data_IF_548278680287
#
_entry.id   IF_548278680287
#
_cell.length_a   1.000
_cell.length_b   1.000
_cell.length_c   1.000
_cell.angle_alpha   90.00
_cell.angle_beta   90.00
_cell.angle_gamma   90.00
#
_symmetry.space_group_name_H-M   'P 1'
#
loop_
_entity.id
_entity.type
_entity.pdbx_description
1 polymer ?
#
# COMPACT_ATOMS: atom_id res chain seq x y z
N UNK A 1 -15.81 6.90 50.41
CA UNK A 1 -16.77 8.27 50.61
C UNK A 1 -16.31 9.08 51.66
N UNK A 2 -16.22 8.64 53.40
CA UNK A 2 -15.95 9.49 54.08
C UNK A 2 -15.02 9.93 54.78
N UNK A 3 -14.43 9.04 54.23
CA UNK A 3 -12.37 8.74 54.25
C UNK A 3 -11.66 9.74 53.79
N UNK A 4 -12.42 9.23 51.87
CA UNK A 4 -11.35 11.12 51.12
C UNK A 4 -12.29 12.45 51.42
N UNK A 5 -13.52 12.55 51.73
CA UNK A 5 -13.96 13.50 52.47
C UNK A 5 -12.93 14.13 53.34
N UNK A 6 -12.53 13.33 54.12
CA UNK A 6 -11.59 13.40 55.55
C UNK A 6 -10.71 13.91 55.07
N UNK A 7 -9.93 13.44 54.22
CA UNK A 7 -8.79 13.60 53.28
C UNK A 7 -8.42 14.91 52.73
N UNK A 8 -9.92 15.65 52.49
CA UNK A 8 -10.15 16.77 51.51
C UNK A 8 -10.16 16.86 50.42
N UNK A 9 -10.94 15.38 49.65
CA UNK A 9 -10.56 14.99 48.60
C UNK A 9 -12.80 14.89 48.31
N UNK A 10 -13.09 15.42 47.22
CA UNK A 10 -14.51 15.08 46.77
C UNK A 10 -14.98 14.25 46.18
N UNK A 11 -15.39 13.38 47.01
CA UNK A 11 -15.84 12.03 46.59
C UNK A 11 -16.91 12.17 45.57
N UNK A 12 -17.32 11.09 44.50
CA UNK A 12 -18.43 10.89 44.01
C UNK A 12 -18.27 9.64 43.58
N UNK A 13 -19.99 9.02 44.01
CA UNK A 13 -20.10 7.41 43.51
C UNK A 13 -21.52 7.03 43.44
N UNK A 14 -21.82 6.97 42.27
CA UNK A 14 -23.23 6.65 42.02
C UNK A 14 -23.63 4.84 41.52
N UNK A 15 -24.41 4.23 41.77
CA UNK A 15 -24.82 2.96 42.01
C UNK A 15 -25.84 2.61 40.62
N UNK A 16 -24.92 1.77 39.69
CA UNK A 16 -23.99 0.54 39.81
C UNK A 16 -22.83 0.90 39.70
N UNK A 17 -21.71 1.82 39.40
CA UNK A 17 -20.46 1.73 39.46
C UNK A 17 -19.52 1.37 40.09
N UNK A 18 -18.63 0.87 39.06
CA UNK A 18 -17.34 -0.03 39.67
C UNK A 18 -16.51 0.60 40.56
N UNK A 19 -16.82 2.22 40.36
CA UNK A 19 -15.96 3.52 40.41
C UNK A 19 -16.31 4.63 41.42
N UNK A 20 -15.65 4.86 41.94
CA UNK A 20 -15.51 6.32 43.59
C UNK A 20 -14.93 7.16 42.34
N UNK A 21 -15.30 8.20 42.28
CA UNK A 21 -14.09 9.29 41.63
C UNK A 21 -14.20 9.86 43.41
N UNK A 22 -12.94 10.88 42.76
CA UNK A 22 -12.65 11.98 43.82
C UNK A 22 -11.69 12.49 42.94
N UNK A 23 -11.90 13.76 43.95
CA UNK A 23 -11.30 15.45 43.45
C UNK A 23 -10.46 15.76 43.99
N UNK A 24 -9.50 16.07 44.50
CA UNK A 24 -9.30 17.55 45.27
C UNK A 24 -7.49 17.78 44.73
N UNK A 25 -7.23 18.83 45.66
CA UNK A 25 -5.43 19.00 45.74
C UNK A 25 -4.52 17.75 45.72
N UNK A 26 -3.30 17.57 44.85
CA UNK A 26 -2.15 16.85 44.78
C UNK A 26 -1.87 16.56 46.50
N UNK A 27 -1.51 17.24 47.31
CA UNK A 27 -1.13 16.85 48.39
C UNK A 27 -2.40 16.37 49.26
N UNK A 28 -3.42 16.99 49.08
CA UNK A 28 -4.23 15.60 49.70
C UNK A 28 -4.71 14.34 49.12
N UNK A 29 -4.23 13.96 48.15
CA UNK A 29 -4.05 12.77 47.16
C UNK A 29 -2.78 12.19 47.94
N UNK A 30 -1.74 12.63 47.84
CA UNK A 30 0.00 12.33 48.33
C UNK A 30 -0.30 12.08 49.73
N UNK A 31 -0.94 12.64 50.67
CA UNK A 31 -1.10 12.44 52.02
C UNK A 31 -1.78 11.26 52.43
N UNK A 32 -2.73 11.03 51.64
CA UNK A 32 -4.21 10.44 51.71
C UNK A 32 -2.90 8.59 51.36
N UNK A 33 -2.63 8.48 50.52
CA UNK A 33 -2.19 7.49 49.19
C UNK A 33 -0.49 6.96 49.72
N UNK A 34 0.16 7.83 50.41
CA UNK A 34 1.50 7.85 50.82
C UNK A 34 2.67 7.92 49.52
N UNK A 35 2.51 8.75 48.47
CA UNK A 35 2.84 9.27 47.61
C UNK A 35 3.32 10.25 47.08
N UNK A 36 4.61 10.66 46.46
CA UNK A 36 4.82 12.37 45.76
C UNK A 36 4.03 12.11 44.20
N UNK A 37 2.89 13.21 44.22
CA UNK A 37 2.68 13.56 43.01
C UNK A 37 3.53 14.92 43.09
N UNK A 38 4.15 14.49 41.81
CA UNK A 38 5.30 15.24 40.98
C UNK A 38 5.02 15.94 39.51
N UNK A 39 5.30 17.33 38.90
CA UNK A 39 5.22 17.11 37.95
C UNK A 39 6.87 17.29 36.93
N UNK A 40 6.77 16.62 36.06
CA UNK A 40 7.92 15.77 35.39
C UNK A 40 7.92 16.76 33.63
N UNK A 41 9.17 16.60 33.28
CA UNK A 41 9.39 17.74 32.17
C UNK A 41 10.10 16.55 30.97
N UNK A 42 9.51 15.82 30.22
CA UNK A 42 10.43 15.18 29.20
C UNK A 42 11.36 16.04 28.35
N UNK A 43 12.25 15.21 27.50
CA UNK A 43 13.12 16.15 26.91
C UNK A 43 12.44 17.03 25.32
N UNK A 44 11.50 16.12 24.82
CA UNK A 44 10.14 16.98 24.12
C UNK A 44 9.65 17.85 24.58
N UNK A 45 9.67 18.43 26.16
CA UNK A 45 8.93 19.68 26.57
C UNK A 45 7.65 19.40 26.89
N UNK A 46 7.14 18.08 27.32
CA UNK A 46 5.88 17.71 27.13
C UNK A 46 6.04 17.82 29.40
N UNK A 47 4.88 17.95 29.28
CA UNK A 47 4.69 18.30 31.18
C UNK A 47 3.85 17.53 31.59
N UNK A 48 3.65 17.02 32.00
CA UNK A 48 2.67 16.03 33.06
C UNK A 48 2.94 15.86 34.49
N UNK A 49 2.21 15.29 35.40
CA UNK A 49 1.89 14.78 36.90
C UNK A 49 2.22 13.27 37.00
N UNK A 50 2.89 12.80 37.91
CA UNK A 50 3.01 11.48 38.07
C UNK A 50 3.43 10.97 39.71
N UNK A 51 2.94 9.84 39.94
CA UNK A 51 3.94 8.91 40.96
C UNK A 51 4.92 8.22 40.77
N UNK A 52 6.43 8.36 41.23
CA UNK A 52 7.39 7.23 41.02
C UNK A 52 7.05 5.82 41.71
N UNK A 53 6.23 6.42 43.31
CA UNK A 53 5.90 5.33 44.01
C UNK A 53 4.56 4.85 43.62
N UNK A 54 4.85 3.30 44.29
CA UNK A 54 3.15 2.57 44.84
C UNK A 54 2.39 3.09 45.77
N UNK A 55 1.17 3.70 45.31
CA UNK A 55 -0.01 3.89 46.12
C UNK A 55 -0.32 2.59 47.36
N UNK A 56 -0.57 3.31 48.34
CA UNK A 56 -0.46 3.06 49.96
C UNK A 56 -2.47 3.01 49.92
N UNK A 57 -3.20 1.74 49.83
CA UNK A 57 -4.60 2.66 50.12
C UNK A 57 -4.48 2.24 52.01
N UNK A 58 -5.14 3.36 52.51
CA UNK A 58 -5.60 3.37 53.97
C UNK A 58 -6.39 2.21 53.74
N UNK A 59 -5.94 1.26 55.49
CA UNK A 59 -7.73 -0.14 55.39
C UNK A 59 -8.78 0.36 54.63
N UNK A 60 -9.16 1.55 55.23
CA UNK A 60 -10.98 1.78 54.76
C UNK A 60 -10.75 2.58 53.56
N UNK A 61 -9.94 2.60 52.48
CA UNK A 61 -10.14 2.64 51.18
C UNK A 61 -9.72 1.30 50.74
N UNK A 62 -9.02 0.50 51.26
CA UNK A 62 -8.68 -1.24 50.47
C UNK A 62 -9.94 -1.80 51.04
N UNK A 63 -11.05 -1.63 51.94
CA UNK A 63 -12.00 -2.55 52.41
C UNK A 63 -13.36 -2.08 51.02
N UNK A 64 -12.94 -1.20 50.43
CA UNK A 64 -13.87 -0.91 49.48
C UNK A 64 -13.80 -0.67 47.88
N UNK A 65 -12.14 -0.39 47.90
CA UNK A 65 -11.33 -0.34 46.19
C UNK A 65 -10.40 -1.43 46.28
N UNK A 66 -10.24 -1.79 44.88
CA UNK A 66 -8.84 -2.98 45.09
C UNK A 66 -7.69 -1.81 44.63
N UNK A 67 -7.66 -0.91 43.91
CA UNK A 67 -6.76 -0.01 43.37
C UNK A 67 -6.83 1.20 43.20
N UNK A 68 -6.09 2.34 42.94
CA UNK A 68 -6.07 4.00 42.76
C UNK A 68 -5.71 4.29 41.08
N UNK A 69 -6.38 5.21 40.37
CA UNK A 69 -5.31 5.29 39.03
C UNK A 69 -5.78 6.96 38.89
N UNK A 70 -5.31 7.32 38.08
CA UNK A 70 -5.62 8.93 37.85
C UNK A 70 -4.28 9.78 38.11
N UNK A 71 -3.20 9.10 39.12
CA UNK A 71 -2.54 10.18 39.54
C UNK A 71 -1.27 10.41 39.18
N UNK A 72 -1.07 9.74 37.71
CA UNK A 72 -0.61 9.99 36.57
C UNK A 72 -1.22 10.52 35.37
N UNK A 73 -0.60 12.11 34.71
CA UNK A 73 -1.24 11.91 33.52
C UNK A 73 -0.25 12.16 32.22
N UNK A 74 0.67 10.97 32.66
CA UNK A 74 1.63 10.88 31.78
C UNK A 74 0.93 9.92 30.11
N UNK A 75 1.22 10.20 29.16
CA UNK A 75 0.37 9.69 27.88
C UNK A 75 2.20 9.33 27.19
N UNK A 76 2.76 8.11 27.19
CA UNK A 76 3.38 8.11 25.45
C UNK A 76 2.53 8.31 24.47
N UNK A 77 2.72 9.40 23.88
CA UNK A 77 2.39 9.79 22.24
C UNK A 77 3.32 8.42 21.72
N UNK A 78 2.29 7.69 21.17
CA UNK A 78 3.02 6.39 20.10
C UNK A 78 3.23 7.49 19.01
N UNK A 79 4.76 7.85 18.19
CA UNK A 79 4.76 8.28 16.88
C UNK A 79 4.06 7.37 15.69
N UNK A 80 3.57 8.33 14.82
CA UNK A 80 2.77 7.64 13.55
C UNK A 80 3.92 7.03 12.83
N UNK A 81 3.49 5.91 12.60
CA UNK A 81 4.83 5.60 10.98
C UNK A 81 4.30 6.87 10.19
N UNK A 82 3.80 6.71 9.19
CA UNK A 82 3.42 7.72 8.57
C UNK A 82 2.49 9.02 9.23
N UNK A 83 2.45 10.45 8.47
CA UNK A 83 1.04 11.44 8.96
C UNK A 83 -0.39 10.91 8.90
N UNK A 84 -0.86 11.23 9.96
CA UNK A 84 -2.60 10.54 10.10
C UNK A 84 -3.04 11.70 9.04
N UNK A 85 -3.72 10.53 8.40
CA UNK A 85 -4.24 10.84 6.63
C UNK A 85 -3.61 10.60 5.67
N UNK A 86 -2.76 9.63 5.68
CA UNK A 86 -2.41 9.07 4.63
C UNK A 86 -1.05 9.67 4.12
N UNK A 87 -0.15 9.09 3.04
CA UNK A 87 0.84 9.52 2.12
C UNK A 87 -0.22 10.79 1.33
N UNK A 88 0.34 11.69 1.31
CA UNK A 88 0.23 12.58 0.40
C UNK A 88 0.92 12.71 -0.83
N UNK A 89 1.04 13.73 -1.91
CA UNK A 89 1.27 13.56 -3.41
C UNK A 89 2.97 13.98 -3.05
N UNK A 90 3.21 15.32 -2.11
CA UNK A 90 4.79 15.38 -1.84
C UNK A 90 5.25 14.30 -0.80
N UNK A 91 4.73 13.44 0.24
CA UNK A 91 5.22 12.69 0.74
C UNK A 91 5.48 10.96 -0.27
N UNK A 92 4.21 10.89 -1.09
CA UNK A 92 4.77 9.68 -2.34
C UNK A 92 6.37 10.22 -3.17
N UNK A 93 6.30 11.61 -3.77
CA UNK A 93 7.15 11.95 -4.56
C UNK A 93 8.77 11.93 -3.81
N UNK A 94 8.57 11.98 -2.73
CA UNK A 94 9.56 11.62 -1.60
C UNK A 94 10.12 10.79 -0.92
N UNK A 95 9.18 9.99 -0.76
CA UNK A 95 9.60 8.59 -0.10
C UNK A 95 9.95 7.90 -0.98
N UNK A 96 9.29 6.96 -2.31
CA UNK A 96 9.78 6.86 -3.38
C UNK A 96 11.06 7.35 -4.42
N UNK A 97 11.60 8.31 -4.19
CA UNK A 97 12.46 8.76 -4.68
C UNK A 97 11.68 9.45 -5.95
N UNK A 98 10.91 9.91 -6.25
CA UNK A 98 10.28 10.15 -7.68
C UNK A 98 10.62 11.52 -8.14
N UNK A 99 10.46 11.92 -7.04
CA UNK A 99 11.31 13.80 -7.24
C UNK A 99 12.22 14.30 -8.43
N UNK A 100 13.03 13.77 -8.25
CA UNK A 100 13.76 13.99 -9.38
C UNK A 100 13.39 14.19 -10.84
N UNK A 101 12.83 12.84 -10.48
CA UNK A 101 12.22 12.81 -12.42
C UNK A 101 11.29 14.20 -12.40
N UNK A 102 10.04 14.23 -11.10
CA UNK A 102 9.28 15.13 -11.50
C UNK A 102 10.12 16.46 -11.67
N UNK A 103 10.85 16.97 -11.00
CA UNK A 103 11.75 18.12 -11.31
C UNK A 103 12.49 18.43 -12.37
N UNK A 104 12.78 17.06 -12.81
CA UNK A 104 13.11 17.41 -14.80
C UNK A 104 12.13 17.05 -15.60
N UNK A 105 11.05 17.62 -15.16
CA UNK A 105 9.59 17.81 -16.05
C UNK A 105 9.14 16.54 -16.35
N UNK A 106 9.55 15.19 -15.87
CA UNK A 106 8.81 14.22 -16.15
C UNK A 106 7.10 14.23 -15.46
N UNK A 107 6.21 13.79 -15.97
CA UNK A 107 4.98 13.97 -15.59
C UNK A 107 3.98 13.08 -15.81
N UNK A 108 3.72 12.13 -16.99
CA UNK A 108 3.93 10.97 -17.72
C UNK A 108 3.08 11.64 -19.21
N UNK A 109 3.38 12.82 -19.44
CA UNK A 109 3.32 13.55 -20.59
C UNK A 109 3.63 12.39 -21.78
N UNK A 110 3.12 11.86 -22.71
CA UNK A 110 3.01 11.48 -24.17
C UNK A 110 3.08 9.72 -23.73
N UNK A 111 2.41 9.88 -22.62
CA UNK A 111 2.02 8.24 -21.69
C UNK A 111 0.31 7.93 -21.97
N UNK A 112 0.40 6.90 -21.58
CA UNK A 112 -1.44 6.32 -21.85
C UNK A 112 -1.37 4.99 -20.41
N UNK A 113 -1.94 5.12 -19.58
CA UNK A 113 -2.30 4.52 -18.52
C UNK A 113 -3.39 3.92 -18.43
N UNK A 114 -4.08 2.41 -18.88
CA UNK A 114 -5.79 1.75 -18.84
C UNK A 114 -5.69 0.90 -17.53
N UNK A 115 -7.06 1.12 -17.21
CA UNK A 115 -7.13 0.70 -16.20
C UNK A 115 -8.68 -0.65 -16.39
N UNK A 116 -8.50 -1.73 -16.30
CA UNK A 116 -9.60 -2.78 -16.34
C UNK A 116 -10.25 -2.04 -14.77
N UNK A 117 -11.21 -2.13 -14.60
CA UNK A 117 -12.56 -1.65 -13.40
C UNK A 117 -13.71 -2.63 -13.78
N UNK A 118 -14.35 -2.79 -12.69
CA UNK A 118 -15.38 -3.05 -12.10
C UNK A 118 -16.57 -2.60 -11.40
N UNK A 119 -16.29 -1.73 -10.44
CA UNK A 119 -16.71 -1.03 -10.05
C UNK A 119 -16.86 0.50 -10.83
N UNK A 120 -17.90 1.19 -10.38
CA UNK A 120 -18.31 2.65 -11.05
C UNK A 120 -17.47 3.88 -10.42
N UNK A 121 -17.39 4.72 -11.54
CA UNK A 121 -16.52 6.26 -10.50
C UNK A 121 -17.86 6.86 -10.02
N UNK A 122 -18.25 7.12 -8.91
CA UNK A 122 -19.20 7.68 -8.77
C UNK A 122 -20.01 9.16 -9.37
N UNK A 123 -18.53 9.89 -9.72
CA UNK A 123 -18.74 10.91 -10.21
C UNK A 123 -17.07 12.01 -10.00
N UNK A 124 -17.19 12.71 -10.92
CA UNK A 124 -15.77 13.72 -10.97
C UNK A 124 -15.90 14.67 -10.20
N UNK A 125 -16.28 14.62 -9.61
CA UNK A 125 -16.37 15.78 -8.14
C UNK A 125 -15.21 15.87 -7.31
N UNK A 126 -15.18 14.47 -6.71
CA UNK A 126 -14.06 13.66 -6.03
C UNK A 126 -12.45 14.13 -6.52
N UNK A 127 -12.71 13.62 -8.07
CA UNK A 127 -11.25 13.45 -8.35
C UNK A 127 -11.05 14.89 -8.61
N UNK A 128 -11.51 16.04 -9.24
CA UNK A 128 -11.82 17.04 -9.12
C UNK A 128 -11.22 18.11 -7.92
N UNK A 129 -11.89 17.94 -6.49
CA UNK A 129 -11.52 18.16 -5.21
C UNK A 129 -10.42 17.50 -5.22
N UNK A 130 -9.49 16.84 -5.35
CA UNK A 130 -8.20 15.77 -4.71
C UNK A 130 -7.19 16.92 -6.06
N UNK A 131 -7.60 16.61 -7.12
CA UNK A 131 -6.71 17.45 -7.94
C UNK A 131 -6.70 18.52 -7.59
N UNK A 132 -7.53 19.57 -7.08
CA UNK A 132 -7.54 20.97 -6.72
C UNK A 132 -6.69 21.26 -5.36
N UNK A 133 -7.03 20.06 -4.37
CA UNK A 133 -6.38 20.11 -3.08
C UNK A 133 -4.64 20.35 -3.51
N UNK A 134 -4.04 19.42 -4.28
CA UNK A 134 -2.94 19.02 -4.32
C UNK A 134 -2.04 19.86 -5.90
N UNK A 135 -2.92 20.83 -6.70
CA UNK A 135 -2.59 21.51 -7.64
C UNK A 135 -2.22 20.90 -8.45
N UNK A 136 -2.57 19.99 -8.87
CA UNK A 136 -2.95 18.72 -10.32
C UNK A 136 -3.56 19.29 -11.18
N UNK A 137 -3.27 19.18 -12.21
CA UNK A 137 -4.47 19.21 -13.38
C UNK A 137 -5.38 18.68 -13.62
N UNK A 138 -6.81 19.28 -14.09
CA UNK A 138 -7.72 18.78 -13.85
C UNK A 138 -7.92 16.76 -14.84
N UNK A 139 -8.84 16.57 -13.94
CA UNK A 139 -9.06 14.80 -14.38
C UNK A 139 -9.28 14.94 -15.96
N UNK A 140 -10.78 15.83 -16.46
CA UNK A 140 -10.90 16.09 -17.33
C UNK A 140 -10.33 16.26 -19.06
N UNK A 141 -8.85 16.53 -18.29
CA UNK A 141 -7.98 16.77 -19.48
C UNK A 141 -7.55 15.33 -19.62
N UNK A 142 -7.15 14.78 -19.04
CA UNK A 142 -6.56 13.34 -19.13
C UNK A 142 -7.07 12.41 -19.18
N UNK A 143 -8.59 12.01 -18.41
CA UNK A 143 -9.35 10.95 -18.34
C UNK A 143 -10.22 10.66 -19.40
N UNK A 144 -10.34 9.50 -20.20
CA UNK A 144 -10.96 8.99 -20.59
C UNK A 144 -11.87 7.54 -20.14
N UNK A 145 -13.74 7.07 -19.62
CA UNK A 145 -14.20 6.51 -19.75
C UNK A 145 -14.57 5.86 -20.70
N UNK A 146 -14.87 4.51 -20.64
CA UNK A 146 -14.85 3.43 -21.47
C UNK A 146 -15.76 2.52 -21.03
N UNK A 147 -16.78 2.42 -21.67
CA UNK A 147 -18.35 1.68 -21.43
C UNK A 147 -18.61 0.77 -22.88
N UNK A 148 -19.23 -0.19 -23.02
CA UNK A 148 -19.74 -0.61 -23.90
C UNK A 148 -20.62 -2.12 -23.45
N UNK A 149 -22.13 -2.14 -24.42
CA UNK A 149 -23.11 -3.53 -23.72
C UNK A 149 -22.46 -4.25 -23.44
N UNK A 150 -21.67 -4.67 -24.52
CA UNK A 150 -20.70 -6.31 -24.49
C UNK A 150 -19.78 -5.92 -23.07
N UNK A 151 -19.58 -5.67 -22.51
CA UNK A 151 -19.23 -5.71 -21.27
C UNK A 151 -19.67 -5.62 -20.18
N UNK A 152 -21.27 -5.68 -19.99
CA UNK A 152 -22.21 -5.49 -18.90
C UNK A 152 -22.24 -4.25 -18.35
N UNK A 153 -22.61 -4.43 -17.21
CA UNK A 153 -22.49 -3.15 -16.14
C UNK A 153 -21.76 -3.57 -15.10
N UNK A 154 -20.69 -2.18 -14.73
CA UNK A 154 -20.12 -2.38 -13.21
C UNK A 154 -20.67 -2.39 -12.28
N UNK A 155 -20.12 -2.80 -11.19
CA UNK A 155 -20.96 -2.66 -9.97
C UNK A 155 -20.68 -1.03 -9.63
N UNK A 156 -21.93 -0.61 -8.75
CA UNK A 156 -21.74 0.59 -8.21
C UNK A 156 -20.20 0.87 -7.17
N UNK A 157 -19.79 2.16 -7.26
CA UNK A 157 -18.64 2.81 -6.83
C UNK A 157 -18.73 2.48 -5.59
N UNK A 158 -17.30 1.78 -5.48
CA UNK A 158 -17.13 1.24 -3.93
C UNK A 158 -15.93 1.76 -3.22
N UNK A 159 -14.69 2.48 -4.33
CA UNK A 159 -13.79 3.76 -4.34
C UNK A 159 -12.65 2.93 -4.92
N UNK A 160 -12.71 1.83 -5.66
CA UNK A 160 -11.71 1.14 -6.09
C UNK A 160 -10.77 2.23 -7.57
N UNK A 161 -11.66 2.57 -8.43
CA UNK A 161 -11.60 3.51 -9.57
C UNK A 161 -11.33 4.36 -8.93
N UNK A 162 -12.00 5.25 -7.66
CA UNK A 162 -10.80 6.27 -7.75
C UNK A 162 -9.66 6.10 -6.52
N UNK A 163 -9.71 5.15 -5.98
CA UNK A 163 -8.16 4.81 -5.94
C UNK A 163 -6.95 5.33 -7.05
N UNK A 164 -7.27 3.99 -7.74
CA UNK A 164 -6.69 4.07 -8.71
C UNK A 164 -5.91 5.18 -9.28
N UNK A 165 -6.95 6.02 -9.71
CA UNK A 165 -6.97 6.99 -10.68
C UNK A 165 -5.99 8.69 -9.31
N UNK A 166 -6.09 9.04 -8.53
CA UNK A 166 -5.93 9.14 -8.13
C UNK A 166 -4.61 9.15 -7.75
N UNK A 167 -3.71 8.03 -7.19
CA UNK A 167 -2.56 7.91 -7.22
C UNK A 167 -1.75 7.51 -8.56
N UNK A 168 -2.63 7.53 -9.40
CA UNK A 168 -1.96 7.33 -10.51
C UNK A 168 -1.80 9.37 -11.05
N UNK A 169 -2.46 10.07 -10.61
CA UNK A 169 -2.37 11.82 -10.58
C UNK A 169 -1.84 12.18 -9.86
N UNK A 170 -1.18 11.51 -9.17
CA UNK A 170 -0.78 12.59 -8.24
C UNK A 170 0.77 12.34 -8.54
N UNK A 171 1.30 10.94 -9.09
CA UNK A 171 2.55 10.26 -9.76
C UNK A 171 2.92 10.95 -11.23
N UNK A 172 2.03 10.63 -11.91
CA UNK A 172 1.87 11.05 -13.59
C UNK A 172 0.63 12.30 -13.79
N UNK A 173 0.45 13.58 -13.58
CA UNK A 173 -0.68 13.87 -13.71
C UNK A 173 -0.65 14.49 -15.10
N UNK A 174 0.17 13.93 -16.13
CA UNK A 174 0.12 14.08 -17.40
C UNK A 174 0.23 13.19 -18.16
N UNK A 175 -0.13 12.27 -17.33
CA UNK A 175 -0.29 10.69 -18.33
C UNK A 175 -1.84 10.52 -18.98
N UNK A 176 -2.45 10.18 -20.14
CA UNK A 176 -3.40 10.14 -20.08
C UNK A 176 -4.16 8.82 -19.53
N UNK A 177 -5.18 8.64 -18.53
CA UNK A 177 -5.80 7.76 -17.91
C UNK A 177 -7.28 7.25 -18.81
N UNK A 178 -7.04 5.73 -19.06
CA UNK A 178 -7.90 5.08 -19.54
C UNK A 178 -8.82 4.02 -18.77
N UNK A 179 -10.22 4.62 -18.78
CA UNK A 179 -10.64 3.31 -17.74
C UNK A 179 -11.49 2.40 -18.66
N UNK A 180 -11.73 1.35 -18.81
CA UNK A 180 -12.74 0.03 -19.47
C UNK A 180 -13.23 -0.18 -18.01
N UNK A 181 -14.62 -0.10 -18.01
CA UNK A 181 -15.97 -0.40 -17.11
C UNK A 181 -16.21 -2.39 -17.43
N UNK A 182 -16.07 -2.84 -16.37
CA UNK A 182 -16.87 -4.27 -17.44
C UNK A 182 -17.97 -4.44 -15.85
N UNK A 183 -18.74 -5.48 -16.44
CA UNK A 183 -18.94 -6.60 -15.72
C UNK A 183 -18.30 -6.86 -14.54
N UNK A 184 -18.68 -7.57 -12.49
CA UNK A 184 -17.69 -8.07 -12.31
C UNK A 184 -17.95 -9.75 -12.62
N UNK A 185 -17.29 -10.36 -13.59
CA UNK A 185 -17.56 -11.58 -14.37
C UNK A 185 -16.26 -11.81 -15.40
N UNK A 186 -15.65 -12.99 -15.20
CA UNK A 186 -14.72 -13.39 -16.22
C UNK A 186 -15.12 -12.98 -17.46
N UNK A 187 -16.23 -13.22 -18.35
CA UNK A 187 -16.61 -13.29 -19.21
C UNK A 187 -16.97 -12.15 -20.30
N UNK A 188 -17.64 -11.02 -19.20
CA UNK A 188 -17.22 -9.37 -19.39
C UNK A 188 -15.71 -8.64 -19.99
N UNK A 189 -15.14 -9.26 -18.49
CA UNK A 189 -13.65 -8.52 -18.22
C UNK A 189 -13.00 -8.66 -19.08
N UNK A 190 -12.95 -10.37 -19.80
CA UNK A 190 -11.98 -10.81 -20.76
C UNK A 190 -12.16 -9.96 -21.96
N UNK A 191 -13.83 -9.52 -22.66
CA UNK A 191 -13.90 -8.42 -23.63
C UNK A 191 -13.36 -7.26 -23.50
N UNK A 192 -13.47 -7.00 -22.26
CA UNK A 192 -13.29 -5.56 -22.36
C UNK A 192 -11.97 -5.73 -21.98
N UNK A 193 -10.89 -6.25 -21.66
CA UNK A 193 -9.72 -6.48 -21.76
C UNK A 193 -9.24 -7.21 -22.64
N UNK A 194 -9.63 -7.40 -24.18
CA UNK A 194 -8.97 -7.57 -24.99
C UNK A 194 -9.44 -6.57 -26.22
N UNK A 195 -10.24 -5.79 -26.15
CA UNK A 195 -10.60 -4.16 -26.68
C UNK A 195 -9.74 -3.57 -25.99
N UNK A 196 -9.32 -3.41 -24.96
CA UNK A 196 -8.23 -2.59 -23.89
C UNK A 196 -6.72 -2.66 -24.95
N UNK A 197 -6.51 -3.83 -25.15
CA UNK A 197 -5.31 -4.71 -25.72
C UNK A 197 -5.36 -3.67 -26.95
N UNK A 198 -6.45 -3.82 -27.82
CA UNK A 198 -6.59 -3.76 -29.09
C UNK A 198 -6.76 -2.06 -29.31
N UNK A 199 -6.74 -1.02 -28.43
CA UNK A 199 -7.17 0.53 -28.15
C UNK A 199 -6.05 1.34 -28.65
N UNK A 200 -4.97 0.71 -27.53
CA UNK A 200 -3.90 1.22 -27.26
C UNK A 200 -2.19 0.34 -27.35
N UNK A 201 -1.94 0.56 -28.57
CA UNK A 201 -0.28 -0.22 -28.21
C UNK A 201 0.42 0.81 -27.76
N UNK A 202 1.30 -0.25 -26.79
CA UNK A 202 2.32 0.07 -26.22
C UNK A 202 1.79 1.01 -24.78
N UNK A 203 0.95 0.99 -24.75
CA UNK A 203 0.35 1.80 -23.28
C UNK A 203 0.73 0.54 -21.98
N UNK A 204 0.70 1.22 -21.00
CA UNK A 204 0.73 0.27 -19.39
C UNK A 204 -0.43 0.36 -18.80
N UNK A 205 -0.92 -0.97 -18.44
CA UNK A 205 -1.92 -1.32 -17.57
C UNK A 205 -1.93 -1.42 -16.02
N UNK A 206 -2.10 -1.18 -15.64
CA UNK A 206 -2.58 -0.99 -13.99
C UNK A 206 -4.15 -1.37 -13.13
N UNK A 207 -3.69 -2.50 -12.93
CA UNK A 207 -5.35 -3.55 -12.55
C UNK A 207 -4.62 -3.58 -11.05
N UNK A 208 -6.03 -2.88 -10.47
CA UNK A 208 -6.20 -3.50 -9.08
C UNK A 208 -6.96 -4.64 -8.61
N UNK A 209 -7.29 -5.59 -9.48
CA UNK A 209 -8.31 -6.62 -9.65
C UNK A 209 -7.95 -8.10 -9.80
N UNK A 210 -8.44 -9.18 -8.92
CA UNK A 210 -8.42 -10.36 -8.75
C UNK A 210 -9.20 -11.12 -8.23
N UNK A 211 -8.72 -12.62 -7.91
CA UNK A 211 -9.27 -13.69 -7.78
C UNK A 211 -9.09 -14.85 -6.88
N UNK A 212 -8.98 -15.54 -6.07
CA UNK A 212 -8.77 -17.04 -5.90
C UNK A 212 -8.08 -17.89 -7.08
N UNK A 213 -6.69 -18.44 -7.44
CA UNK A 213 -6.34 -18.30 -8.75
C UNK A 213 -6.80 -20.21 -8.61
N UNK A 214 -6.54 -21.28 -7.56
CA UNK A 214 -7.65 -22.07 -7.99
C UNK A 214 -9.07 -22.22 -8.11
N UNK A 215 -9.78 -21.42 -7.51
CA UNK A 215 -11.03 -20.79 -7.90
C UNK A 215 -11.62 -20.55 -9.08
N UNK A 216 -9.96 -19.92 -10.27
CA UNK A 216 -10.76 -19.25 -11.23
C UNK A 216 -10.54 -20.49 -12.22
N UNK A 217 -11.47 -20.36 -13.12
CA UNK A 217 -11.43 -21.48 -13.99
C UNK A 217 -10.56 -21.65 -15.23
N UNK A 218 -10.30 -22.70 -15.54
CA UNK A 218 -9.15 -22.99 -16.52
C UNK A 218 -9.62 -21.93 -18.17
N UNK A 219 -10.99 -21.98 -18.58
CA UNK A 219 -11.00 -21.27 -19.63
C UNK A 219 -10.95 -19.69 -19.62
N UNK A 220 -11.20 -19.76 -18.06
CA UNK A 220 -10.95 -17.76 -18.36
C UNK A 220 -9.43 -17.70 -18.12
N UNK A 221 -8.72 -18.38 -17.53
CA UNK A 221 -7.14 -18.58 -17.19
C UNK A 221 -6.53 -18.39 -18.47
N UNK A 222 -6.87 -19.31 -19.00
CA UNK A 222 -6.67 -19.58 -20.51
C UNK A 222 -6.36 -18.51 -21.73
N UNK A 223 -7.68 -17.76 -21.41
CA UNK A 223 -8.58 -16.86 -22.15
C UNK A 223 -7.40 -15.48 -22.07
N UNK A 224 -7.44 -14.77 -20.66
CA UNK A 224 -6.82 -13.61 -20.42
C UNK A 224 -5.66 -14.38 -20.36
N UNK A 225 -4.75 -15.19 -20.34
CA UNK A 225 -3.00 -15.74 -20.71
C UNK A 225 -2.92 -15.36 -21.64
N UNK A 226 -3.77 -16.04 -23.31
CA UNK A 226 -4.05 -15.48 -24.02
C UNK A 226 -3.66 -13.85 -24.63
N UNK A 227 -4.66 -13.47 -23.92
CA UNK A 227 -4.99 -11.62 -24.26
C UNK A 227 -3.83 -11.16 -23.46
N UNK A 228 -2.87 -11.23 -22.45
CA UNK A 228 -2.00 -10.82 -21.97
C UNK A 228 -0.92 -11.08 -22.81
N UNK A 229 -0.63 -12.32 -23.51
CA UNK A 229 0.59 -12.48 -24.14
C UNK A 229 0.61 -11.87 -25.41
N UNK A 230 -0.52 -11.25 -26.25
CA UNK A 230 -1.32 -10.57 -27.01
C UNK A 230 -0.47 -9.23 -26.97
N UNK A 231 -0.75 -8.62 -25.04
CA UNK A 231 -0.10 -7.26 -24.54
C UNK A 231 1.11 -7.13 -24.80
N UNK A 232 1.91 -8.29 -24.07
CA UNK A 232 3.10 -8.41 -24.71
C UNK A 232 4.22 -8.19 -25.65
N UNK A 233 3.46 -9.02 -26.68
CA UNK A 233 3.66 -8.72 -28.36
C UNK A 233 3.29 -7.33 -28.49
N UNK A 234 2.74 -6.48 -28.19
CA UNK A 234 2.70 -5.53 -28.56
C UNK A 234 3.13 -3.99 -27.91
N UNK A 235 4.16 -4.71 -27.09
CA UNK A 235 4.78 -4.29 -26.31
C UNK A 235 4.18 -3.04 -24.56
N UNK A 236 3.18 -3.86 -24.26
CA UNK A 236 2.71 -3.05 -23.32
C UNK A 236 3.16 -3.53 -21.93
N UNK A 237 3.49 -2.70 -20.96
CA UNK A 237 3.82 -3.39 -19.77
C UNK A 237 2.09 -3.67 -18.98
N UNK A 238 2.49 -4.61 -18.06
CA UNK A 238 0.56 -4.98 -16.90
C UNK A 238 1.20 -5.30 -15.81
N UNK A 239 0.88 -4.27 -14.82
CA UNK A 239 1.30 -4.14 -13.12
C UNK A 239 -0.19 -4.57 -12.76
N UNK A 240 -0.07 -5.74 -12.12
CA UNK A 240 -1.60 -6.48 -11.44
C UNK A 240 -1.05 -6.90 -9.87
N UNK A 241 -2.45 -6.28 -9.02
CA UNK A 241 -2.71 -6.49 -7.83
C UNK A 241 -1.85 -7.55 -7.14
N UNK A 242 -1.10 -8.23 -6.42
CA UNK A 242 -1.17 -9.74 -5.61
C UNK A 242 -2.18 -9.71 -4.82
N UNK A 243 -2.90 -8.99 -4.51
CA UNK A 243 -3.91 -9.17 -3.24
C UNK A 243 -3.84 -8.69 -1.99
N UNK A 244 -4.54 -8.50 -1.34
CA UNK A 244 -4.37 -8.42 -0.25
C UNK A 244 -5.08 -8.94 1.20
N UNK A 245 -5.10 -10.47 1.28
CA UNK A 245 -5.32 -11.54 2.23
C UNK A 245 -3.78 -12.34 2.55
N UNK A 246 -2.99 -11.58 2.21
CA UNK A 246 -1.80 -12.16 2.25
C UNK A 246 -1.36 -13.46 1.70
N UNK A 247 -0.74 -14.32 1.73
CA UNK A 247 -0.40 -15.78 1.39
C UNK A 247 -2.22 -16.44 1.19
N UNK A 248 -2.94 -16.20 2.01
CA UNK A 248 -4.38 -16.72 1.83
C UNK A 248 -5.66 -16.04 0.77
N UNK A 249 -5.19 -15.49 -0.37
CA UNK A 249 -5.75 -15.11 -1.17
C UNK A 249 -7.63 -16.55 -1.17
N UNK A 250 -7.77 -17.58 -1.11
CA UNK A 250 -8.33 -18.52 -1.41
C UNK A 250 -9.28 -18.64 0.54
N UNK A 251 -8.68 -17.73 1.37
CA UNK A 251 -8.76 -18.37 2.70
C UNK A 251 -7.90 -18.17 3.43
N UNK A 252 -7.54 -17.88 4.88
CA UNK A 252 -7.55 -18.65 5.81
C UNK A 252 -7.28 -19.65 6.20
N UNK A 253 -8.37 -20.33 5.84
CA UNK A 253 -8.27 -21.82 6.50
C UNK A 253 -7.95 -22.87 5.42
N UNK A 254 -7.48 -22.56 4.21
CA UNK A 254 -6.82 -23.17 2.84
C UNK A 254 -5.31 -23.29 2.64
N UNK A 255 -5.30 -23.85 1.97
CA UNK A 255 -3.08 -23.63 1.83
C UNK A 255 -3.08 -22.32 1.09
N UNK A 256 -1.76 -21.92 1.22
CA UNK A 256 -1.30 -20.78 0.50
C UNK A 256 -1.65 -20.75 -0.52
N UNK A 257 -1.99 -19.51 -1.29
CA UNK A 257 -2.57 -19.63 -2.98
C UNK A 257 -2.40 -18.33 -3.57
N UNK A 258 -2.14 -17.64 -4.70
CA UNK A 258 -2.03 -16.60 -5.61
C UNK A 258 -2.88 -16.11 -5.49
N UNK A 259 -3.00 -14.58 -6.18
CA UNK A 259 -4.30 -14.24 -6.91
C UNK A 259 -4.15 -14.50 -8.40
N UNK A 260 -5.34 -14.52 -9.23
CA UNK A 260 -5.09 -14.34 -10.60
C UNK A 260 -5.63 -13.10 -10.73
N UNK A 261 -4.88 -12.19 -11.73
CA UNK A 261 -4.30 -12.81 -13.01
C UNK A 261 -2.75 -12.59 -12.30
N UNK A 262 -2.63 -11.88 -11.29
CA UNK A 262 -1.16 -11.41 -10.86
C UNK A 262 -0.65 -13.10 -11.12
N UNK A 263 -0.49 -14.13 -10.87
CA UNK A 263 0.59 -15.51 -11.44
C UNK A 263 0.92 -15.66 -12.22
N UNK A 264 0.32 -14.48 -13.43
CA UNK A 264 0.46 -14.85 -14.79
C UNK A 264 2.15 -14.56 -14.77
N UNK A 265 2.73 -15.62 -15.53
CA UNK A 265 4.36 -15.10 -15.70
C UNK A 265 4.20 -13.95 -16.38
N UNK A 266 3.68 -13.13 -16.90
CA UNK A 266 3.81 -12.55 -18.34
C UNK A 266 3.29 -10.96 -17.81
N UNK A 267 2.82 -11.06 -16.67
CA UNK A 267 2.21 -9.43 -15.67
C UNK A 267 3.87 -9.31 -14.85
N UNK A 268 3.96 -7.99 -14.51
CA UNK A 268 4.38 -7.72 -13.16
C UNK A 268 3.92 -7.42 -11.99
N UNK A 269 3.62 -8.44 -10.97
CA UNK A 269 3.29 -8.26 -9.76
C UNK A 269 3.57 -7.56 -8.62
N UNK A 270 2.85 -6.72 -8.21
CA UNK A 270 2.46 -5.98 -7.59
C UNK A 270 2.70 -6.29 -5.84
N UNK A 271 3.37 -6.28 -4.61
CA UNK A 271 3.14 -6.93 -3.74
C UNK A 271 2.92 -5.31 -2.33
N UNK A 272 2.91 -5.53 -0.82
CA UNK A 272 2.60 -4.43 -0.53
C UNK A 272 3.44 -4.62 0.86
N UNK A 273 3.99 -3.13 1.24
CA UNK A 273 4.61 -2.85 2.46
C UNK A 273 3.97 -2.21 3.28
N UNK A 274 4.39 -1.87 4.43
CA UNK A 274 3.97 -1.44 5.97
C UNK A 274 4.97 -0.40 5.93
N UNK A 275 4.95 1.51 5.62
CA UNK A 275 5.89 1.92 5.18
C UNK A 275 6.30 3.03 6.21
N UNK A 276 7.54 3.59 6.82
CA UNK A 276 7.83 4.13 7.81
C UNK A 276 8.50 5.17 7.29
N UNK A 277 8.17 6.57 7.20
CA UNK A 277 8.41 7.60 6.73
C UNK A 277 9.78 8.43 8.07
N UNK A 278 10.76 8.94 7.77
CA UNK A 278 11.71 9.76 8.48
C UNK A 278 10.19 11.07 8.69
N UNK A 279 11.10 11.91 9.61
CA UNK A 279 10.47 13.18 9.86
C UNK A 279 10.48 14.22 9.36
N UNK A 280 11.64 14.21 8.04
CA UNK A 280 11.61 14.97 6.88
C UNK A 280 10.51 14.58 5.71
N UNK A 281 10.20 13.29 5.83
CA UNK A 281 9.02 12.69 4.59
C UNK A 281 10.02 12.14 3.89
N UNK A 282 11.00 11.53 4.01
CA UNK A 282 12.23 10.69 3.11
C UNK A 282 12.19 9.53 3.68
N UNK A 283 12.31 8.37 2.82
CA UNK A 283 12.64 7.05 2.90
C UNK A 283 13.21 6.51 4.21
N UNK A 284 12.20 5.88 4.78
CA UNK A 284 12.92 5.70 6.38
C UNK A 284 13.43 3.73 6.50
N UNK A 285 12.23 3.56 6.44
CA UNK A 285 12.16 2.19 6.66
C UNK A 285 10.87 1.28 6.12
N UNK A 286 10.69 0.11 5.59
CA UNK A 286 9.66 -0.92 5.11
C UNK A 286 9.57 -2.02 5.87
N UNK A 287 8.62 -2.53 6.06
CA UNK A 287 8.02 -4.18 6.59
C UNK A 287 7.39 -4.70 5.58
N UNK A 288 7.06 -5.79 5.47
CA UNK A 288 6.31 -6.77 5.04
C UNK A 288 4.99 -6.83 5.40
N UNK A 289 3.86 -5.74 4.58
CA UNK A 289 2.55 -6.23 5.11
C UNK A 289 1.79 -7.30 5.22
N UNK A 290 1.65 -7.64 6.47
CA UNK A 290 1.13 -8.72 7.20
C UNK A 290 0.22 -7.95 8.40
N UNK A 291 -1.48 -8.03 8.54
CA UNK A 291 -1.79 -8.14 9.68
C UNK A 291 -2.64 -9.22 9.82
N UNK A 292 -2.57 -9.79 11.45
CA UNK A 292 -3.23 -11.43 11.25
C UNK A 292 -4.91 -11.18 12.46
N UNK A 293 -4.60 -9.31 12.45
CA UNK A 293 -6.01 -9.42 13.42
C UNK A 293 -6.99 -9.39 12.51
N UNK A 294 -7.05 -8.43 11.05
CA UNK A 294 -7.72 -7.95 10.22
C UNK A 294 -7.66 -8.81 9.11
N UNK A 295 -6.49 -9.91 9.19
CA UNK A 295 -6.31 -11.17 8.03
C UNK A 295 -5.86 -10.29 6.56
N UNK A 296 -5.47 -8.87 6.27
CA UNK A 296 -4.89 -8.63 5.59
C UNK A 296 -3.32 -8.59 5.47
N UNK A 297 -3.00 -8.45 4.27
CA UNK A 297 -1.49 -8.58 3.89
C UNK A 297 -1.29 -8.81 2.31
N UNK A 298 0.25 -8.23 1.85
CA UNK A 298 0.31 -7.96 0.67
C UNK A 298 0.63 -9.82 0.22
N UNK A 299 -0.01 -9.47 -1.21
CA UNK A 299 -0.62 -11.11 -1.83
C UNK A 299 1.02 -11.60 -2.05
N UNK A 300 1.36 -12.68 -2.44
CA UNK A 300 2.49 -13.53 -2.34
C UNK A 300 2.65 -15.02 -2.19
N UNK A 301 3.65 -15.57 -2.92
CA UNK A 301 3.74 -17.46 -2.72
C UNK A 301 4.02 -17.37 -4.39
N UNK A 302 3.56 -19.19 -4.42
CA UNK A 302 3.74 -19.77 -5.43
C UNK A 302 2.49 -19.86 -6.29
N UNK A 303 2.46 -20.14 -7.59
CA UNK A 303 1.26 -19.86 -8.38
C UNK A 303 1.08 -21.91 -8.15
N UNK A 304 -0.26 -21.97 -8.64
CA UNK A 304 -0.31 -23.52 -8.56
C UNK A 304 -0.66 -23.96 -9.85
N UNK A 305 -0.60 -22.96 -11.25
CA UNK A 305 -0.59 -23.40 -12.61
C UNK A 305 0.61 -23.16 -13.47
N UNK A 306 1.06 -21.96 -13.39
CA UNK A 306 1.91 -21.22 -13.91
C UNK A 306 3.72 -21.78 -13.43
N UNK A 307 4.43 -22.26 -14.58
CA UNK A 307 5.51 -22.94 -14.49
C UNK A 307 6.47 -21.94 -14.17
N UNK A 308 7.68 -21.74 -13.08
CA UNK A 308 8.31 -20.52 -13.05
C UNK A 308 8.97 -20.20 -14.14
N UNK A 309 9.77 -18.86 -15.04
CA UNK A 309 9.83 -18.43 -16.12
C UNK A 309 11.14 -17.92 -15.93
N UNK A 310 11.73 -18.06 -17.21
CA UNK A 310 13.57 -17.65 -17.03
C UNK A 310 13.69 -16.76 -16.21
N UNK A 311 13.48 -15.54 -15.90
CA UNK A 311 13.72 -14.54 -15.50
C UNK A 311 13.53 -14.64 -14.49
N UNK A 312 12.97 -15.87 -13.45
CA UNK A 312 12.90 -16.03 -11.75
C UNK A 312 13.85 -17.05 -11.55
N UNK A 313 14.49 -18.00 -11.88
CA UNK A 313 15.46 -19.08 -11.97
C UNK A 313 16.47 -19.11 -11.36
N UNK A 314 16.94 -17.86 -10.93
CA UNK A 314 18.19 -17.39 -10.19
C UNK A 314 17.58 -17.39 -8.70
N UNK A 315 16.27 -16.95 -8.64
CA UNK A 315 15.81 -16.42 -7.13
C UNK A 315 14.63 -17.88 -7.07
N UNK A 316 14.60 -18.85 -7.66
CA UNK A 316 13.64 -19.91 -7.23
C UNK A 316 13.96 -20.70 -6.14
N UNK A 317 13.09 -20.10 -5.45
CA UNK A 317 13.07 -20.47 -3.86
C UNK A 317 12.09 -22.36 -3.90
N UNK A 318 13.16 -23.10 -3.03
CA UNK A 318 12.41 -24.26 -3.00
C UNK A 318 10.81 -24.73 -2.39
N UNK A 319 10.69 -23.61 -1.77
CA UNK A 319 9.34 -23.75 -1.78
C UNK A 319 7.81 -23.28 -2.95
N UNK A 320 8.73 -22.86 -3.85
CA UNK A 320 8.17 -22.88 -5.02
C UNK A 320 7.40 -23.44 -5.56
N UNK A 321 8.07 -24.91 -5.79
CA UNK A 321 8.23 -26.24 -6.16
C UNK A 321 8.09 -26.31 -7.61
N UNK A 322 9.00 -25.27 -8.67
CA UNK A 322 9.14 -24.99 -10.07
C UNK A 322 8.27 -24.22 -10.54
N UNK A 323 7.28 -23.24 -9.65
CA UNK A 323 6.08 -22.57 -10.07
C UNK A 323 6.35 -21.30 -10.11
N UNK A 324 5.61 -20.04 -10.77
CA UNK A 324 6.38 -19.07 -10.91
C UNK A 324 5.73 -18.33 -9.66
N UNK A 325 6.89 -17.30 -8.73
CA UNK A 325 7.13 -16.51 -7.12
C UNK A 325 6.18 -15.30 -7.38
N UNK A 326 5.08 -14.70 -6.99
CA UNK A 326 4.93 -13.59 -6.49
C UNK A 326 5.05 -13.11 -5.44
N UNK A 327 5.66 -11.92 -5.07
CA UNK A 327 5.36 -10.84 -5.92
C UNK A 327 6.07 -10.43 -6.49
N UNK A 328 6.39 -9.48 -7.64
CA UNK A 328 7.59 -9.63 -8.42
C UNK A 328 8.74 -8.00 -7.86
N UNK A 329 7.84 -7.24 -7.39
CA UNK A 329 7.73 -6.26 -6.14
C UNK A 329 6.96 -5.64 -5.50
N UNK A 330 7.22 -4.66 -4.66
CA UNK A 330 6.33 -4.04 -3.66
C UNK A 330 6.01 -2.56 -3.78
N UNK A 331 5.01 -1.84 -2.88
CA UNK A 331 5.09 -0.81 -2.59
C UNK A 331 3.82 -0.84 -0.93
N UNK A 332 3.84 0.54 -0.53
CA UNK A 332 2.96 0.61 -0.10
C UNK A 332 1.92 0.09 0.03
N UNK A 333 1.04 -0.21 0.88
CA UNK A 333 -0.29 -1.21 1.03
C UNK A 333 -0.97 -1.43 1.93
N UNK A 334 -0.01 -1.16 3.11
CA UNK A 334 -1.13 -1.26 4.87
C UNK A 334 -2.16 0.09 4.96
N UNK A 335 -3.26 -0.10 5.00
CA UNK A 335 -4.46 0.95 5.37
C UNK A 335 -3.46 1.77 6.30
N UNK A 336 -2.59 1.39 7.23
CA UNK A 336 -2.41 1.98 8.13
C UNK A 336 -1.10 3.29 8.29
N UNK A 337 -0.49 2.65 7.16
CA UNK A 337 0.53 3.91 5.98
C UNK A 337 -0.25 4.32 4.86
N UNK A 338 -0.97 4.00 4.77
CA UNK A 338 -2.03 4.42 3.09
C UNK A 338 -1.92 5.43 2.80
N UNK A 339 -2.26 5.64 1.55
CA UNK A 339 -2.25 6.71 0.60
C UNK A 339 -3.70 7.89 1.17
N UNK A 340 -3.56 9.10 0.93
CA UNK A 340 -4.45 10.62 0.97
C UNK A 340 -5.29 9.65 -0.03
N UNK A 341 -6.78 9.71 -0.32
CA UNK A 341 -7.78 9.94 -1.39
C UNK A 341 -8.90 10.97 -0.81
N UNK A 342 -9.70 11.38 -1.92
CA UNK A 342 -11.18 11.50 -1.55
C UNK A 342 -11.98 10.97 -2.04
N UNK A 343 -12.99 10.04 -1.26
CA UNK A 343 -13.95 9.50 -1.78
C UNK A 343 -15.39 10.03 -0.97
N UNK A 344 -16.53 9.80 -1.49
CA UNK A 344 -17.73 10.61 -1.40
C UNK A 344 -17.64 11.67 -0.30
N UNK A 345 -16.66 12.52 -1.22
CA UNK A 345 -16.59 14.36 -0.68
C UNK A 345 -15.61 14.18 0.40
N UNK A 346 -15.07 13.45 1.02
CA UNK A 346 -14.40 13.03 2.28
C UNK A 346 -12.76 13.14 1.87
N UNK A 347 -12.02 13.23 3.01
CA UNK A 347 -10.56 13.04 2.86
C UNK A 347 -11.02 11.56 3.97
N UNK A 348 -10.03 10.33 3.17
CA UNK A 348 -9.95 8.76 3.40
C UNK A 348 -8.49 8.54 3.40
N UNK A 349 -7.87 7.55 4.17
CA UNK A 349 -6.53 6.95 3.96
C UNK A 349 -6.87 5.62 3.62
N UNK A 350 -6.28 5.09 2.99
CA UNK A 350 -6.77 4.09 2.15
C UNK A 350 -5.59 3.41 1.90
N UNK A 351 -5.29 1.94 1.60
CA UNK A 351 -4.41 1.04 1.64
C UNK A 351 -4.60 0.06 0.28
N UNK A 352 -4.25 -1.00 0.49
CA UNK A 352 -4.70 -2.43 -0.30
C UNK A 352 -3.08 -2.13 -1.68
N UNK A 353 -2.80 -3.43 -2.14
CA UNK A 353 -1.73 -3.77 -3.02
C UNK A 353 -2.79 -3.41 -4.34
N UNK A 354 -3.74 -3.06 -4.46
CA UNK A 354 -4.73 -1.69 -5.08
C UNK A 354 -3.94 -0.45 -5.24
N UNK A 355 -3.38 -0.11 -4.23
CA UNK A 355 -2.88 1.35 -3.74
C UNK A 355 -1.19 1.26 -4.69
N UNK A 356 -0.53 0.22 -4.37
CA UNK A 356 0.92 -0.17 -4.74
C UNK A 356 0.55 0.09 -6.27
N UNK A 357 0.03 -0.92 -6.84
CA UNK A 357 -0.05 -1.13 -8.37
C UNK A 357 -0.02 0.46 -9.52
N UNK A 358 -1.14 1.21 -9.41
CA UNK A 358 -1.14 2.44 -9.84
C UNK A 358 -0.20 3.45 -9.43
N UNK A 359 0.94 3.50 -7.94
CA UNK A 359 2.06 3.83 -8.13
C UNK A 359 3.27 3.77 -8.88
N UNK A 360 3.34 2.17 -9.21
CA UNK A 360 4.38 1.63 -10.10
C UNK A 360 3.77 1.69 -11.36
N UNK A 361 2.82 1.41 -11.67
CA UNK A 361 2.23 1.97 -13.17
C UNK A 361 2.77 3.59 -13.53
N UNK A 362 2.20 4.39 -12.86
CA UNK A 362 2.45 5.71 -12.69
C UNK A 362 3.86 6.34 -12.91
N UNK A 363 4.53 5.55 -11.97
CA UNK A 363 6.22 5.74 -11.84
C UNK A 363 6.72 4.97 -13.11
N UNK A 364 6.10 3.77 -13.76
CA UNK A 364 7.11 3.51 -15.31
C UNK A 364 6.34 4.58 -16.37
N UNK A 365 5.67 5.05 -16.49
CA UNK A 365 4.67 5.92 -17.08
C UNK A 365 6.36 7.38 -17.04
N UNK A 366 6.74 7.85 -15.86
CA UNK A 366 8.08 8.98 -15.69
C UNK A 366 9.33 7.69 -16.34
N UNK A 367 9.57 6.39 -16.38
CA UNK A 367 10.58 6.08 -16.97
C UNK A 367 10.25 6.22 -18.33
N UNK A 368 9.22 6.07 -19.04
CA UNK A 368 8.95 5.78 -19.99
C UNK A 368 8.88 6.75 -21.04
N UNK A 369 8.69 7.98 -20.38
CA UNK A 369 8.48 9.49 -20.92
C UNK A 369 10.54 9.87 -21.11
N UNK A 370 11.38 9.38 -19.38
CA UNK A 370 12.53 10.13 -19.72
C UNK A 370 13.25 9.44 -21.24
N UNK A 371 12.55 7.28 -20.96
CA UNK A 371 13.13 7.15 -22.22
C UNK A 371 13.40 7.35 -23.53
N UNK A 372 12.09 7.77 -23.84
CA UNK A 372 11.92 8.21 -24.84
C UNK A 372 12.80 9.60 -25.19
N UNK A 373 12.34 10.48 -24.04
CA UNK A 373 13.11 11.88 -24.38
C UNK A 373 14.98 11.86 -25.04
N UNK A 374 15.17 10.00 -24.24
CA UNK A 374 16.72 9.48 -24.57
C UNK A 374 17.02 8.95 -25.82
N UNK A 375 15.73 8.70 -26.59
CA UNK A 375 15.56 7.84 -27.70
C UNK A 375 15.65 6.42 -27.69
N UNK A 376 15.51 5.66 -26.54
CA UNK A 376 15.30 4.81 -26.15
C UNK A 376 14.12 4.25 -26.13
N UNK A 377 13.91 2.77 -26.52
CA UNK A 377 12.35 2.15 -26.49
C UNK A 377 11.98 1.80 -24.97
N UNK A 378 10.43 1.98 -24.96
CA UNK A 378 9.69 1.80 -23.84
C UNK A 378 9.62 0.67 -22.81
N UNK A 379 9.56 1.02 -21.73
CA UNK A 379 9.93 -0.74 -20.87
C UNK A 379 9.37 -1.56 -21.42
N UNK A 380 7.98 -1.71 -21.43
CA UNK A 380 7.03 -3.20 -21.98
C UNK A 380 6.84 -4.16 -20.99
N UNK A 381 7.37 -5.37 -21.33
CA UNK A 381 7.23 -6.07 -20.67
C UNK A 381 8.44 -6.27 -19.58
N UNK A 382 8.30 -5.58 -17.96
CA UNK A 382 9.13 -5.27 -17.20
C UNK A 382 10.06 -6.51 -16.31
N UNK A 383 9.28 -7.69 -16.23
CA UNK A 383 9.94 -8.37 -15.74
C UNK A 383 11.42 -9.21 -15.85
N UNK A 384 11.73 -9.32 -17.29
CA UNK A 384 13.16 -9.61 -17.24
C UNK A 384 14.38 -8.05 -16.73
N UNK A 385 13.99 -7.18 -17.01
CA UNK A 385 14.53 -6.08 -16.78
C UNK A 385 14.57 -5.81 -14.77
N UNK A 386 13.44 -5.31 -14.41
CA UNK A 386 13.35 -5.93 -12.78
C UNK A 386 14.11 -7.15 -12.13
N UNK A 387 14.03 -8.24 -12.48
CA UNK A 387 14.89 -9.37 -12.36
C UNK A 387 16.58 -9.31 -12.59
N UNK A 388 16.74 -8.94 -13.55
CA UNK A 388 18.58 -8.40 -14.26
C UNK A 388 18.77 -7.19 -13.10
N UNK A 389 17.62 -6.73 -12.47
CA UNK A 389 18.38 -5.34 -11.88
C UNK A 389 18.35 -5.53 -10.31
N UNK A 390 16.91 -6.69 -9.88
CA UNK A 390 17.54 -7.26 -8.55
C UNK A 390 18.72 -7.90 -8.47
N UNK A 391 19.57 -9.26 -9.79
CA UNK A 391 20.22 -9.74 -9.05
C UNK A 391 21.53 -9.19 -9.55
N UNK A 392 21.69 -7.88 -10.42
CA UNK A 392 22.69 -6.89 -10.61
C UNK A 392 22.88 -5.72 -9.38
N UNK A 393 21.99 -6.06 -8.28
CA UNK A 393 21.85 -4.59 -7.19
C UNK A 393 23.15 -3.90 -6.67
N UNK A 394 23.86 -5.36 -6.59
CA UNK A 394 25.52 -4.47 -6.35
C UNK A 394 26.11 -4.35 -7.52
N UNK A 395 26.06 -3.80 -8.21
CA UNK A 395 26.69 -3.30 -9.38
C UNK A 395 25.77 -1.89 -10.04
N UNK A 396 24.31 -1.15 -9.26
CA UNK A 396 23.79 -0.60 -9.84
C UNK A 396 24.26 0.23 -8.38
N UNK A 397 24.67 1.36 -9.10
CA UNK A 397 24.43 2.71 -7.51
C UNK A 397 24.18 3.99 -8.15
N UNK A 398 23.14 4.26 -7.54
CA UNK A 398 22.33 4.20 -6.26
C UNK A 398 21.29 2.89 -6.71
N UNK A 399 20.88 2.17 -6.03
CA UNK A 399 20.43 0.60 -5.81
C UNK A 399 18.71 0.83 -6.16
N UNK A 400 18.37 0.45 -7.56
CA UNK A 400 16.94 0.18 -7.86
C UNK A 400 16.10 0.07 -6.83
N UNK A 401 16.30 -0.67 -5.95
CA UNK A 401 15.02 -1.37 -4.93
C UNK A 401 15.71 -0.74 -3.34
N UNK A 402 14.18 -0.98 -2.66
CA UNK A 402 14.14 -1.11 -1.34
C UNK A 402 14.24 -2.44 -0.83
N UNK A 403 15.50 -3.08 -0.36
CA UNK A 403 15.23 -4.72 0.08
C UNK A 403 14.15 -5.12 1.57
N UNK A 404 13.06 -5.45 1.50
CA UNK A 404 12.55 -5.71 2.68
C UNK A 404 12.85 -6.34 3.52
N UNK A 405 13.49 -6.76 4.06
CA UNK A 405 13.89 -7.74 4.89
C UNK A 405 13.62 -8.26 6.33
N UNK A 406 12.20 -7.65 6.66
CA UNK A 406 11.89 -7.74 7.72
C UNK A 406 10.06 -7.50 7.62
N UNK A 407 9.41 -8.66 8.56
CA UNK A 407 7.75 -8.69 8.44
C UNK A 407 7.54 -10.17 7.72
N UNK A 408 6.58 -10.36 7.63
CA UNK A 408 5.69 -11.15 6.93
C UNK A 408 4.19 -10.71 5.99
N UNK A 409 4.03 -12.09 5.46
CA UNK A 409 2.78 -11.65 4.68
C UNK A 409 1.78 -13.06 5.40
N UNK A 410 1.46 -12.78 6.44
CA UNK A 410 0.90 -13.85 6.98
C UNK A 410 1.18 -15.34 6.88
N UNK A 411 2.46 -15.65 6.25
CA UNK A 411 3.08 -17.13 5.77
C UNK A 411 4.71 -16.75 5.70
N UNK A 412 4.74 -15.81 5.25
CA UNK A 412 6.14 -15.82 4.01
C UNK A 412 6.78 -15.24 5.00
N UNK A 413 7.91 -15.24 5.31
CA UNK A 413 8.93 -14.38 6.05
C UNK A 413 9.29 -13.53 5.23
N UNK A 414 9.64 -12.08 4.93
CA UNK A 414 10.45 -11.49 4.12
C UNK A 414 12.32 -11.25 4.25
N UNK A 415 12.59 -11.78 3.49
CA UNK A 415 14.25 -12.00 3.52
C UNK A 415 15.25 -10.64 2.91
N UNK A 416 16.65 -11.61 2.60
CA UNK A 416 17.12 -10.11 1.92
C UNK A 416 17.06 -10.78 0.46
N UNK A 417 17.09 -10.12 -0.96
CA UNK A 417 17.10 -9.84 -1.76
C UNK A 417 15.57 -10.60 -1.97
N UNK A 418 15.32 -11.23 -3.23
CA UNK A 418 14.00 -11.88 -3.81
C UNK A 418 13.54 -12.54 -2.46
N UNK A 419 11.92 -12.62 -2.21
CA UNK A 419 11.31 -12.93 -1.59
C UNK A 419 9.47 -13.33 -1.73
N UNK A 420 9.07 -13.94 -1.20
CA UNK A 420 7.47 -14.11 -1.45
C UNK A 420 6.65 -13.28 -0.67
N UNK A 421 7.02 -12.73 0.38
CA UNK A 421 6.52 -11.18 0.61
C UNK A 421 6.75 -9.97 0.46
N UNK A 422 7.47 -9.95 -0.44
CA UNK A 422 7.85 -8.41 -0.86
C UNK A 422 8.53 -8.63 -2.35
N UNK A 423 8.97 -9.44 -2.82
CA UNK A 423 9.45 -9.68 -4.22
C UNK A 423 11.07 -8.75 -3.58
N UNK A 424 11.48 -8.09 -4.88
CA UNK A 424 12.47 -7.47 -4.93
C UNK A 424 12.21 -5.88 -3.91
N UNK A 425 11.52 -5.81 -3.47
CA UNK A 425 10.78 -4.61 -2.31
C UNK A 425 10.12 -3.31 -3.44
N UNK A 426 10.44 -2.43 -2.40
CA UNK A 426 9.84 -1.44 -3.34
C UNK A 426 10.95 -0.15 -4.27
N UNK A 427 10.74 0.67 -5.11
CA UNK A 427 11.64 1.53 -5.85
C UNK A 427 12.25 2.34 -4.97
N UNK A 428 13.41 2.64 -5.46
CA UNK A 428 14.29 4.09 -5.79
C UNK A 428 13.92 4.42 -7.34
N UNK A 429 12.77 5.06 -7.37
CA UNK A 429 12.29 5.54 -8.76
C UNK A 429 13.84 6.38 -9.74
N UNK A 430 14.23 7.40 -8.96
CA UNK A 430 15.66 7.85 -9.82
C UNK A 430 16.14 6.74 -9.77
N UNK A 431 16.84 5.92 -9.04
CA UNK A 431 17.21 4.74 -9.06
C UNK A 431 17.47 3.95 -10.77
N UNK A 432 15.84 3.04 -10.31
CA UNK A 432 15.14 2.14 -10.98
C UNK A 432 15.58 3.04 -12.68
N UNK A 433 15.08 4.41 -12.90
CA UNK A 433 15.26 4.84 -14.05
C UNK A 433 16.43 5.07 -14.95
N UNK A 434 17.57 5.30 -14.31
CA UNK A 434 19.02 5.60 -14.27
C UNK A 434 19.38 3.47 -14.36
N UNK A 435 18.89 2.97 -13.60
CA UNK A 435 18.58 1.10 -13.83
C UNK A 435 18.56 0.40 -15.33
N UNK A 436 17.03 0.74 -15.69
CA UNK A 436 16.26 1.07 -17.05
C UNK A 436 17.74 1.92 -18.22
N UNK A 437 18.13 2.55 -18.04
CA UNK A 437 18.79 3.34 -19.12
C UNK A 437 20.00 2.18 -19.68
N UNK A 438 20.45 1.28 -17.93
CA UNK A 438 21.63 1.07 -18.49
C UNK A 438 21.41 -0.71 -18.89
N UNK A 439 20.10 -1.11 -18.28
CA UNK A 439 19.77 -2.20 -18.89
C UNK A 439 19.47 -2.04 -20.67
N UNK A 440 18.97 -1.13 -21.05
CA UNK A 440 18.37 -0.93 -22.44
C UNK A 440 19.97 -1.09 -23.08
N UNK A 441 21.31 0.16 -22.92
CA UNK A 441 21.59 0.03 -23.41
C UNK A 441 23.40 -0.63 -23.43
N UNK A 442 22.81 -1.88 -22.22
CA UNK A 442 23.65 -3.05 -22.01
C UNK A 442 23.29 -4.49 -23.45
N UNK A 443 22.06 -3.82 -24.48
CA UNK A 443 21.70 -5.08 -24.99
C UNK A 443 19.95 -6.18 -24.48
N UNK A 444 19.71 -5.63 -23.49
CA UNK A 444 18.54 -5.72 -22.47
C UNK A 444 17.22 -5.67 -23.46
#
# INVERSE_FOLDING_TARGET
MATLETAGLRAVWRPPSSLIAADGPAPAASQLLGVDIENYRMSDGMIFYATLDQPRLPATIAAAAAAVSGLDSYRRDHGYAVRPGGLVPVDVLSYYNLKPLRDAGLDGTGQTIMLPEIDDLPNMTDLDKFAAKFGLPAFESVLTLKRDSNWGTPEKAQGETALDLEILHEVAPNAKLVVYFSSPDFGHSDRAFDQMVTDHLGSIISESLGSCEPDTPSGARDNYAAIQDRAVALGMSHFVASGDNGAYTCGLDQNPAGSFPSTLPTVTTVGGTTVFESQQGVYFKEYAWGSPLDQSGGGGGASQFYAMPNYQKSEGQPGAHGQRQVPDVSADADPLTGFHIIFGGRDEQVGGTSAATPLWAGTAALINQDLKQKGLHEIGFANPALYWMGENSSRLSPKPFHDVTSGNNLFYDAGTGWDFATGWGSMDAGALDAAWVRYIKGGG
#
